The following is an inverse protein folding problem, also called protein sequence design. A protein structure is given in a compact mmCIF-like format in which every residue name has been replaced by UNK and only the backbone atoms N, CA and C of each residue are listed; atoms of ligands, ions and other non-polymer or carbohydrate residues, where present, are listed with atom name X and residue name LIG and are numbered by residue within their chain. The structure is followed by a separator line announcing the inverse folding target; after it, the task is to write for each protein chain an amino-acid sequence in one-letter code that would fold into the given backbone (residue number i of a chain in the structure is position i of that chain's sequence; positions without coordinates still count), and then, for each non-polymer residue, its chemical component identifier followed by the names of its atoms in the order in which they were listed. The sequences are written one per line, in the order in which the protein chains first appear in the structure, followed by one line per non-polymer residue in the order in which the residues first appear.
data_IF_544828050420
#
_entry.id   IF_544828050420
#
_cell.length_a   1.000
_cell.length_b   1.000
_cell.length_c   1.000
_cell.angle_alpha   90.00
_cell.angle_beta   90.00
_cell.angle_gamma   90.00
#
_symmetry.space_group_name_H-M   'P 1'
#
loop_
_entity.id
_entity.type
_entity.pdbx_description
1 polymer ?
#
# COMPACT_ATOMS: atom_id res chain seq x y z
N UNK A 1 39.38 31.87 46.57
CA UNK A 1 39.85 30.47 45.29
C UNK A 1 38.85 29.29 45.63
N UNK A 2 38.05 28.81 45.46
CA UNK A 2 37.58 28.99 43.79
C UNK A 2 36.25 28.07 43.52
N UNK A 3 35.04 28.53 43.00
CA UNK A 3 33.61 28.15 42.75
C UNK A 3 34.11 27.37 41.67
N UNK A 4 33.87 25.91 41.25
CA UNK A 4 33.56 25.15 39.73
C UNK A 4 31.70 24.52 39.83
N UNK A 5 31.37 25.75 39.41
CA UNK A 5 30.60 25.02 38.35
C UNK A 5 31.20 24.47 37.66
N UNK A 6 30.54 22.95 37.64
CA UNK A 6 31.00 22.01 36.86
C UNK A 6 29.39 22.15 35.52
N UNK A 7 30.03 22.16 34.18
CA UNK A 7 28.72 22.97 33.09
C UNK A 7 27.69 21.70 33.00
N UNK A 8 26.98 21.76 32.92
CA UNK A 8 25.54 21.14 32.04
C UNK A 8 26.19 19.36 31.31
N UNK A 9 25.52 18.60 31.67
CA UNK A 9 24.38 18.18 30.82
C UNK A 9 24.63 18.01 29.21
N UNK A 10 25.42 17.20 28.40
CA UNK A 10 25.13 16.92 27.51
C UNK A 10 24.17 15.56 27.16
N UNK A 11 23.76 16.14 27.28
CA UNK A 11 21.70 15.87 26.78
C UNK A 11 21.23 16.97 26.08
N UNK A 12 20.76 16.37 24.03
CA UNK A 12 20.49 17.29 23.69
C UNK A 12 21.35 17.88 22.87
N UNK A 13 21.81 17.23 21.51
CA UNK A 13 22.31 17.89 20.44
C UNK A 13 22.12 17.03 19.14
N UNK A 14 20.84 16.24 19.38
CA UNK A 14 20.22 15.37 18.18
C UNK A 14 18.79 16.22 17.77
N UNK A 15 18.69 17.35 17.79
CA UNK A 15 17.90 18.10 17.13
C UNK A 15 18.69 19.29 16.33
N UNK A 16 19.30 19.29 14.83
CA UNK A 16 20.07 19.74 14.77
C UNK A 16 20.05 19.04 12.63
N UNK A 17 18.74 19.42 12.15
CA UNK A 17 18.92 18.88 10.59
C UNK A 17 18.74 17.48 10.48
N UNK A 18 17.94 16.88 9.69
CA UNK A 18 18.11 15.68 8.80
C UNK A 18 18.92 16.15 7.72
N UNK A 19 20.44 14.91 7.77
CA UNK A 19 21.35 14.57 6.72
C UNK A 19 20.42 14.62 5.34
N UNK A 20 21.54 14.86 4.74
CA UNK A 20 21.01 14.17 3.06
C UNK A 20 21.51 12.92 3.39
N UNK A 21 21.99 12.04 3.88
CA UNK A 21 21.98 10.88 4.31
C UNK A 21 20.34 9.94 4.73
N UNK A 22 19.52 10.57 5.88
CA UNK A 22 18.40 10.91 5.98
C UNK A 22 17.27 10.95 4.96
N UNK A 23 17.72 11.80 4.12
CA UNK A 23 16.65 12.48 2.66
C UNK A 23 16.79 11.14 1.98
N UNK A 24 17.91 10.58 1.64
CA UNK A 24 18.40 9.47 0.76
C UNK A 24 17.60 8.28 1.62
N UNK A 25 17.71 7.77 2.87
CA UNK A 25 16.81 6.92 3.15
C UNK A 25 15.42 7.00 3.49
N UNK A 26 15.03 8.15 3.30
CA UNK A 26 13.42 8.50 3.30
C UNK A 26 13.07 8.68 1.80
N UNK A 27 13.94 8.50 0.89
CA UNK A 27 13.83 8.29 -0.69
C UNK A 27 13.61 7.26 -0.34
N UNK A 28 14.53 6.21 -0.31
CA UNK A 28 14.52 4.60 -0.87
C UNK A 28 13.63 3.69 0.32
N UNK A 29 12.76 4.46 0.81
CA UNK A 29 11.72 3.30 1.82
C UNK A 29 10.30 4.21 1.11
N UNK A 30 10.59 5.29 0.59
CA UNK A 30 9.44 5.90 -0.03
C UNK A 30 9.34 4.69 -1.93
N UNK A 31 10.37 4.96 -2.70
CA UNK A 31 10.45 3.81 -3.29
C UNK A 31 9.87 3.13 -3.16
N UNK A 32 10.17 1.74 -2.02
CA UNK A 32 10.26 0.55 -1.71
C UNK A 32 8.57 0.66 -1.29
N UNK A 33 7.95 1.30 -0.47
CA UNK A 33 6.64 1.51 -0.71
C UNK A 33 5.43 1.47 -2.01
N UNK A 34 6.41 2.78 -3.00
CA UNK A 34 5.77 2.44 -3.95
C UNK A 34 5.78 1.60 -5.07
N UNK A 35 7.19 0.64 -4.90
CA UNK A 35 7.19 -1.03 -5.31
C UNK A 35 5.93 -1.35 -5.29
N UNK A 36 5.82 -1.78 -3.67
CA UNK A 36 4.69 -3.04 -3.11
C UNK A 36 3.72 -2.29 -3.29
N UNK A 37 3.07 -1.06 -3.47
CA UNK A 37 1.94 -0.31 -4.29
C UNK A 37 1.78 -0.60 -5.70
N UNK A 38 2.65 -0.86 -6.22
CA UNK A 38 2.60 -1.37 -7.79
C UNK A 38 2.45 -2.50 -7.94
N UNK A 39 3.12 -3.57 -7.19
CA UNK A 39 2.67 -5.11 -7.30
C UNK A 39 1.40 -5.12 -6.89
N UNK A 40 0.66 -4.67 -5.54
CA UNK A 40 -0.92 -4.85 -5.05
C UNK A 40 -1.61 -4.60 -6.30
N UNK A 41 -1.47 -3.10 -6.88
CA UNK A 41 -2.10 -3.22 -7.97
C UNK A 41 -2.24 -4.21 -9.29
N UNK A 42 -0.73 -4.92 -9.45
CA UNK A 42 -1.03 -5.75 -10.41
C UNK A 42 -1.87 -6.95 -10.08
N UNK A 43 -2.09 -7.19 -8.91
CA UNK A 43 -2.72 -7.96 -8.28
C UNK A 43 -4.42 -7.98 -8.25
N UNK A 44 -4.65 -6.90 -8.25
CA UNK A 44 -5.71 -5.96 -8.54
C UNK A 44 -6.23 -6.10 -10.33
N UNK A 45 -5.37 -5.76 -11.05
CA UNK A 45 -5.33 -6.47 -12.63
C UNK A 45 -5.88 -7.65 -13.04
N UNK A 46 -4.61 -8.72 -11.94
CA UNK A 46 -5.26 -9.82 -12.31
C UNK A 46 -6.52 -10.44 -12.10
N UNK A 47 -6.95 -9.77 -10.83
CA UNK A 47 -8.38 -10.22 -10.56
C UNK A 47 -9.16 -9.77 -11.38
N UNK A 48 -8.96 -8.57 -11.74
CA UNK A 48 -10.06 -8.23 -13.33
C UNK A 48 -10.09 -8.81 -14.60
N UNK A 49 -8.93 -9.45 -14.36
CA UNK A 49 -8.40 -10.51 -16.02
C UNK A 49 -9.32 -12.20 -15.49
N UNK A 50 -9.38 -12.21 -14.10
CA UNK A 50 -10.25 -13.26 -13.37
C UNK A 50 -11.89 -13.05 -13.96
N UNK A 51 -11.83 -12.04 -13.18
CA UNK A 51 -13.71 -11.61 -13.54
C UNK A 51 -13.96 -11.53 -14.85
N UNK A 52 -13.60 -10.94 -15.52
CA UNK A 52 -13.77 -10.71 -16.95
C UNK A 52 -14.14 -12.50 -17.66
N UNK A 53 -12.92 -13.21 -17.40
CA UNK A 53 -13.47 -14.93 -17.54
C UNK A 53 -14.19 -15.34 -16.88
N UNK A 54 -14.40 -15.09 -15.97
CA UNK A 54 -16.13 -15.79 -14.60
C UNK A 54 -17.38 -14.94 -15.96
N UNK A 55 -17.26 -13.62 -16.12
CA UNK A 55 -18.42 -13.18 -16.55
C UNK A 55 -18.78 -13.95 -18.08
N UNK A 56 -17.72 -13.97 -18.60
CA UNK A 56 -17.93 -14.81 -20.10
C UNK A 56 -18.24 -16.55 -19.34
N UNK A 57 -17.83 -17.01 -18.80
CA UNK A 57 -18.79 -18.54 -18.30
C UNK A 57 -20.17 -18.14 -18.18
N UNK A 58 -20.58 -17.46 -17.69
CA UNK A 58 -21.52 -17.12 -17.12
C UNK A 58 -22.55 -16.87 -18.14
N UNK A 59 -22.42 -16.10 -19.24
CA UNK A 59 -23.18 -15.80 -20.90
C UNK A 59 -23.40 -17.01 -21.21
N UNK A 60 -22.69 -18.28 -21.18
CA UNK A 60 -23.17 -19.56 -21.65
C UNK A 60 -24.73 -20.22 -21.03
N UNK A 61 -25.61 -20.41 -22.18
CA UNK A 61 -26.64 -20.77 -21.31
C UNK A 61 -26.66 -22.38 -21.24
N UNK A 62 -26.66 -22.45 -20.07
CA UNK A 62 -26.74 -23.86 -19.26
C UNK A 62 -28.12 -24.17 -18.77
N UNK A 63 -28.85 -24.79 -19.29
CA UNK A 63 -30.20 -24.94 -18.75
C UNK A 63 -30.69 -26.06 -17.48
N UNK A 64 -29.69 -27.03 -18.10
CA UNK A 64 -29.54 -28.52 -16.85
C UNK A 64 -30.04 -27.36 -15.21
N UNK A 65 -30.18 -28.60 -14.46
CA UNK A 65 -30.10 -28.44 -12.74
C UNK A 65 -28.85 -28.50 -12.48
N UNK A 66 -27.64 -28.62 -12.90
CA UNK A 66 -26.12 -29.02 -12.70
C UNK A 66 -25.56 -27.50 -13.37
N UNK A 67 -26.36 -27.25 -14.53
CA UNK A 67 -25.62 -26.38 -14.71
C UNK A 67 -26.06 -25.05 -14.35
N UNK A 68 -27.44 -24.52 -13.66
CA UNK A 68 -27.89 -23.66 -12.38
C UNK A 68 -27.30 -23.30 -11.40
N UNK A 69 -26.66 -24.79 -10.36
CA UNK A 69 -26.14 -25.00 -9.74
C UNK A 69 -24.46 -24.31 -9.92
N UNK A 70 -24.39 -24.85 -10.50
CA UNK A 70 -22.45 -24.68 -11.06
C UNK A 70 -22.76 -22.52 -11.53
N UNK A 71 -23.62 -22.18 -12.14
CA UNK A 71 -23.52 -20.88 -12.44
C UNK A 71 -23.74 -19.92 -10.74
N UNK A 72 -24.65 -20.72 -10.09
CA UNK A 72 -24.72 -19.65 -8.83
C UNK A 72 -23.58 -19.76 -8.07
N UNK A 73 -22.10 -20.84 -7.78
CA UNK A 73 -21.22 -21.03 -7.59
C UNK A 73 -20.73 -19.79 -8.21
N UNK A 74 -20.08 -19.90 -9.52
CA UNK A 74 -19.95 -18.94 -9.83
C UNK A 74 -19.95 -17.64 -9.62
N UNK A 75 -21.53 -17.16 -9.34
CA UNK A 75 -21.97 -15.87 -8.92
C UNK A 75 -21.41 -15.49 -7.82
N UNK A 76 -21.48 -16.42 -7.17
CA UNK A 76 -20.80 -16.01 -5.35
C UNK A 76 -18.76 -16.32 -5.37
N UNK A 77 -18.27 -16.82 -6.10
CA UNK A 77 -16.84 -16.96 -6.55
C UNK A 77 -16.84 -15.55 -7.09
N UNK A 78 -16.89 -14.72 -7.98
CA UNK A 78 -16.99 -13.36 -8.43
C UNK A 78 -17.55 -12.73 -7.13
N UNK A 79 -18.33 -12.78 -6.58
CA UNK A 79 -18.73 -11.34 -5.76
C UNK A 79 -17.86 -11.98 -4.69
N UNK A 80 -17.26 -12.97 -3.88
CA UNK A 80 -15.59 -12.63 -3.05
C UNK A 80 -14.28 -12.35 -3.89
N UNK A 81 -14.40 -12.44 -5.25
CA UNK A 81 -13.15 -11.90 -6.08
C UNK A 81 -13.13 -10.29 -5.96
N UNK A 82 -14.57 -9.96 -6.41
CA UNK A 82 -15.20 -8.65 -6.64
C UNK A 82 -14.39 -7.85 -5.25
N UNK A 83 -15.17 -8.52 -4.12
CA UNK A 83 -14.38 -7.71 -2.73
C UNK A 83 -13.17 -7.78 -2.26
N UNK A 84 -12.61 -8.89 -2.71
CA UNK A 84 -11.01 -8.81 -2.88
C UNK A 84 -10.18 -7.81 -3.59
N UNK A 85 -10.75 -7.55 -4.85
CA UNK A 85 -10.06 -6.76 -5.66
C UNK A 85 -10.36 -5.33 -5.25
N UNK A 86 -11.64 -4.88 -4.66
CA UNK A 86 -11.70 -3.66 -4.29
C UNK A 86 -11.00 -3.33 -3.38
N UNK A 87 -10.73 -4.39 -1.78
CA UNK A 87 -9.95 -4.04 -0.87
C UNK A 87 -8.32 -3.99 -1.02
N UNK A 88 -8.08 -4.70 -2.23
CA UNK A 88 -6.40 -4.40 -2.97
C UNK A 88 -6.36 -3.11 -3.68
N UNK A 89 -7.67 -2.51 -4.02
CA UNK A 89 -7.57 -0.89 -4.82
C UNK A 89 -6.67 -0.10 -3.41
N UNK A 90 -8.00 -0.54 -2.42
CA UNK A 90 -8.17 0.54 -0.99
C UNK A 90 -6.41 0.90 -0.58
N UNK A 91 -6.26 -0.67 -0.22
CA UNK A 91 -4.83 -0.66 -0.20
C UNK A 91 -3.59 -0.05 -0.86
N UNK A 92 -3.91 -0.17 -2.42
CA UNK A 92 -2.85 0.81 -2.88
C UNK A 92 -3.03 1.97 -2.76
N UNK A 93 -4.13 2.64 -2.53
CA UNK A 93 -4.90 3.88 -2.61
C UNK A 93 -3.91 4.40 -0.75
N UNK A 94 -4.04 3.95 0.35
CA UNK A 94 -3.63 3.78 1.47
C UNK A 94 -2.21 3.94 1.48
N UNK A 95 -1.29 2.78 1.01
CA UNK A 95 0.25 2.67 0.73
C UNK A 95 1.13 4.09 0.16
N UNK A 96 0.24 4.48 -1.57
CA UNK A 96 0.59 5.45 -1.99
C UNK A 96 0.38 7.25 -1.14
N UNK A 97 -0.82 7.02 -0.63
CA UNK A 97 -0.44 8.15 0.33
C UNK A 97 0.35 8.40 1.34
N UNK A 98 0.63 6.73 2.16
CA UNK A 98 1.64 6.80 3.16
C UNK A 98 2.90 6.94 2.80
N UNK A 99 3.42 6.70 1.22
CA UNK A 99 4.69 6.82 1.00
C UNK A 99 4.54 8.29 0.85
N UNK A 100 3.80 9.37 0.05
CA UNK A 100 3.88 10.49 -0.44
C UNK A 100 3.71 11.67 1.31
N UNK A 101 3.59 10.88 2.53
CA UNK A 101 3.48 11.67 3.61
C UNK A 101 4.95 11.12 4.58
N UNK A 102 5.49 9.98 3.94
CA UNK A 102 6.93 9.69 4.56
C UNK A 102 7.77 10.53 3.58
N UNK A 103 7.65 11.14 2.52
CA UNK A 103 8.58 12.16 1.81
C UNK A 103 8.73 14.01 2.07
N UNK A 104 7.24 14.30 2.22
CA UNK A 104 6.66 15.31 2.98
C UNK A 104 7.31 15.34 4.19
N UNK A 105 6.88 14.66 5.11
CA UNK A 105 7.91 14.34 6.72
C UNK A 105 9.63 14.98 6.77
N UNK A 106 10.04 14.39 5.87
CA UNK A 106 11.56 14.81 5.21
C UNK A 106 11.48 15.96 4.80
N UNK A 107 10.61 16.27 4.18
CA UNK A 107 11.16 18.27 3.57
C UNK A 107 10.70 19.33 4.81
N UNK A 108 9.72 18.65 5.44
CA UNK A 108 9.21 19.76 6.90
C UNK A 108 10.39 19.82 7.93
N UNK A 109 11.49 18.82 7.97
CA UNK A 109 12.02 18.66 8.82
C UNK A 109 13.67 19.09 8.57
N UNK A 110 13.93 19.46 7.23
CA UNK A 110 14.72 20.31 6.50
C UNK A 110 15.19 21.66 6.28
N UNK A 111 14.04 22.09 6.22
CA UNK A 111 13.58 23.71 6.28
C UNK A 111 13.69 24.18 7.64
#
# INVERSE_FOLDING_TARGET
MTSMVRPGSTGSVAILGVTAADAVECASRSFEVQQLAARVARCADEADTVLAALARLELQTWQSPAGRAYRLTLSLQAAALRRSRDALLDAVAVVRRHAQNVTLSSDRVSS
#
